data_IF_058744804434
#
_entry.id   IF_058744804434
#
_cell.length_a   1.000
_cell.length_b   1.000
_cell.length_c   1.000
_cell.angle_alpha   90.00
_cell.angle_beta   90.00
_cell.angle_gamma   90.00
#
_symmetry.space_group_name_H-M   'P 1'
#
loop_
_entity.id
_entity.type
_entity.pdbx_description
1 polymer ?
#
# COMPACT_ATOMS: atom_id res chain seq x y z
N UNK A 1 12.05 -14.65 -23.52
CA UNK A 1 12.59 -13.70 -22.49
C UNK A 1 11.75 -13.19 -21.03
N UNK A 2 11.57 -14.45 -19.92
CA UNK A 2 10.79 -13.73 -18.98
C UNK A 2 11.77 -12.92 -18.10
N UNK A 3 11.27 -11.50 -17.93
CA UNK A 3 12.01 -10.98 -16.81
C UNK A 3 11.20 -10.88 -15.49
N UNK A 4 11.64 -11.84 -14.50
CA UNK A 4 11.10 -12.10 -13.70
C UNK A 4 11.49 -10.03 -12.79
N UNK A 5 10.12 -9.46 -12.75
CA UNK A 5 10.06 -8.31 -12.53
C UNK A 5 10.97 -8.59 -10.77
N UNK A 6 11.80 -7.78 -10.02
CA UNK A 6 12.01 -8.22 -8.36
C UNK A 6 11.32 -6.83 -7.80
N UNK A 7 10.14 -7.17 -7.52
CA UNK A 7 9.48 -6.18 -6.63
C UNK A 7 10.57 -6.29 -5.28
N UNK A 8 10.76 -5.24 -4.93
CA UNK A 8 11.38 -4.83 -3.38
C UNK A 8 10.75 -4.85 -2.97
N UNK A 9 9.28 -5.34 -2.63
CA UNK A 9 8.17 -4.80 -1.47
C UNK A 9 9.04 -5.47 0.11
N UNK A 10 8.77 -4.97 1.25
CA UNK A 10 9.37 -5.09 2.16
C UNK A 10 7.92 -6.78 2.46
N UNK A 11 8.83 -7.81 3.25
CA UNK A 11 8.21 -8.90 3.89
C UNK A 11 8.09 -8.99 5.17
N UNK A 12 6.92 -9.35 5.53
CA UNK A 12 6.74 -9.79 6.97
C UNK A 12 6.93 -11.11 7.44
N UNK A 13 8.46 -11.20 7.86
CA UNK A 13 8.60 -12.51 8.61
C UNK A 13 8.51 -12.87 10.44
N UNK A 14 8.54 -14.38 10.34
CA UNK A 14 7.75 -14.08 11.37
C UNK A 14 7.91 -13.95 13.23
N UNK A 15 9.67 -13.67 12.93
CA UNK A 15 9.97 -12.84 14.23
C UNK A 15 10.93 -12.21 13.92
N UNK A 16 10.73 -10.65 14.64
CA UNK A 16 11.76 -9.57 14.30
C UNK A 16 11.22 -8.79 12.99
N UNK A 17 10.27 -9.27 11.92
CA UNK A 17 10.58 -8.92 10.73
C UNK A 17 9.34 -7.78 10.41
N UNK A 18 8.14 -7.54 11.61
CA UNK A 18 7.48 -6.52 12.04
C UNK A 18 8.18 -5.35 12.06
N UNK A 19 9.26 -5.21 13.03
CA UNK A 19 9.68 -4.42 13.20
C UNK A 19 10.66 -3.59 12.24
N UNK A 20 11.29 -4.53 11.22
CA UNK A 20 11.93 -4.34 10.08
C UNK A 20 10.76 -3.67 9.18
N UNK A 21 9.91 -4.08 8.80
CA UNK A 21 8.52 -3.62 7.75
C UNK A 21 8.43 -2.02 8.49
N UNK A 22 7.83 -1.72 9.98
CA UNK A 22 7.73 -0.79 9.95
C UNK A 22 8.19 0.38 9.77
N UNK A 23 9.60 0.28 9.96
CA UNK A 23 10.88 0.80 9.70
C UNK A 23 10.53 1.34 8.59
N UNK A 24 11.04 0.04 7.38
CA UNK A 24 10.57 0.50 5.89
C UNK A 24 9.55 1.50 5.00
N UNK A 25 8.02 0.51 5.84
CA UNK A 25 6.97 1.78 5.34
C UNK A 25 7.58 3.37 5.78
N UNK A 26 7.49 3.04 6.95
CA UNK A 26 8.01 4.77 7.58
C UNK A 26 8.48 5.57 6.56
N UNK A 27 9.93 5.20 5.45
CA UNK A 27 10.73 5.98 4.62
C UNK A 27 10.35 6.44 3.20
N UNK A 28 8.80 5.87 3.13
CA UNK A 28 7.98 6.23 1.81
C UNK A 28 7.33 7.64 2.82
N UNK A 29 7.40 8.48 1.16
CA UNK A 29 6.74 9.87 1.35
C UNK A 29 5.00 9.62 1.75
N UNK A 30 4.44 10.47 2.34
CA UNK A 30 3.11 10.53 2.11
C UNK A 30 2.71 11.65 0.83
N UNK A 31 1.47 11.41 0.02
CA UNK A 31 1.15 12.32 -0.61
C UNK A 31 0.02 13.10 -0.59
N UNK A 32 0.57 14.06 -1.08
CA UNK A 32 -0.75 15.61 -0.73
C UNK A 32 -1.73 14.86 -2.11
N UNK A 33 -2.68 15.57 -2.21
CA UNK A 33 -3.88 15.48 -2.70
C UNK A 33 -3.95 15.57 -4.30
N UNK A 34 -2.64 15.96 -4.86
CA UNK A 34 -2.66 16.77 -6.03
C UNK A 34 -2.21 15.68 -6.54
N UNK A 35 -0.95 15.29 -5.97
CA UNK A 35 0.40 13.93 -6.16
C UNK A 35 -0.69 12.94 -6.69
N UNK A 36 -1.16 12.77 -5.74
CA UNK A 36 -2.25 11.16 -5.57
C UNK A 36 -3.38 11.17 -6.49
N UNK A 37 -3.54 12.75 -6.89
CA UNK A 37 -4.83 12.51 -8.29
C UNK A 37 -3.93 12.03 -9.26
N UNK A 38 -2.50 13.03 -9.93
CA UNK A 38 -1.69 12.58 -10.67
C UNK A 38 -1.34 11.53 -10.83
N UNK A 39 -1.33 10.63 -10.16
CA UNK A 39 -0.65 9.30 -10.14
C UNK A 39 -1.84 8.29 -10.01
N UNK A 40 -3.31 8.57 -9.71
CA UNK A 40 -4.63 7.98 -9.71
C UNK A 40 -4.38 8.01 -11.36
N UNK A 41 -4.73 8.92 -11.91
CA UNK A 41 -4.86 8.78 -13.57
C UNK A 41 -3.95 8.38 -14.07
N UNK A 42 -2.91 8.59 -14.29
CA UNK A 42 -1.92 8.22 -14.65
C UNK A 42 -1.90 6.60 -14.76
N UNK A 43 -2.00 5.95 -13.71
CA UNK A 43 -2.15 4.37 -13.40
C UNK A 43 -3.46 4.15 -14.48
N UNK A 44 -4.44 4.78 -14.16
CA UNK A 44 -5.87 4.46 -14.83
C UNK A 44 -5.59 4.39 -16.51
N UNK A 45 -5.20 5.79 -16.59
CA UNK A 45 -5.22 6.21 -18.31
C UNK A 45 -3.64 5.09 -18.92
N UNK A 46 -2.53 4.85 -18.33
CA UNK A 46 -1.48 4.11 -18.73
C UNK A 46 -1.09 3.02 -18.24
N UNK A 47 -1.42 2.64 -17.19
CA UNK A 47 -1.46 1.25 -16.55
C UNK A 47 0.35 1.45 -15.81
N UNK A 48 0.67 2.70 -16.12
CA UNK A 48 2.10 3.08 -15.31
C UNK A 48 2.08 1.89 -14.34
N UNK A 49 3.00 1.16 -14.05
CA UNK A 49 2.92 0.43 -12.87
C UNK A 49 4.10 1.30 -11.66
N UNK A 50 4.77 2.27 -11.97
CA UNK A 50 5.66 3.66 -11.11
C UNK A 50 4.30 4.02 -10.37
N UNK A 51 3.64 4.56 -10.85
CA UNK A 51 2.55 5.38 -10.07
C UNK A 51 1.57 4.67 -9.65
N UNK A 52 1.54 3.02 -9.66
CA UNK A 52 0.79 2.44 -8.82
C UNK A 52 1.14 2.03 -7.61
N UNK A 53 2.89 1.80 -7.48
CA UNK A 53 4.03 1.25 -6.74
C UNK A 53 3.62 2.93 -5.71
N UNK A 54 4.21 4.18 -6.21
CA UNK A 54 4.17 5.40 -5.71
C UNK A 54 2.58 5.45 -4.60
N UNK A 55 1.33 4.80 -5.56
CA UNK A 55 0.17 5.04 -4.27
C UNK A 55 0.15 4.05 -3.41
N UNK A 56 0.46 2.93 -3.78
CA UNK A 56 0.30 2.04 -2.61
C UNK A 56 1.78 2.06 -1.81
N UNK A 57 2.79 2.21 -2.16
CA UNK A 57 3.65 1.92 -1.01
C UNK A 57 3.61 3.51 -0.34
N UNK A 58 2.82 4.87 -0.49
CA UNK A 58 2.28 5.98 0.46
C UNK A 58 1.71 5.90 1.63
N UNK A 59 0.59 4.44 1.21
CA UNK A 59 -0.23 4.46 1.91
C UNK A 59 0.00 2.71 3.09
N UNK A 60 0.73 2.26 2.72
CA UNK A 60 1.48 1.23 3.38
C UNK A 60 0.99 1.73 4.90
N UNK A 61 1.35 2.83 5.77
CA UNK A 61 1.52 3.61 6.71
C UNK A 61 -0.22 3.35 6.98
N UNK A 62 -1.01 3.87 6.43
CA UNK A 62 -2.07 3.51 6.87
C UNK A 62 -2.89 1.91 7.27
N UNK A 63 -2.27 0.94 6.50
CA UNK A 63 -2.76 -0.08 6.50
C UNK A 63 -2.02 -1.00 8.12
N UNK A 64 -0.69 -0.55 7.90
CA UNK A 64 0.03 -0.86 9.17
C UNK A 64 -1.29 -0.49 10.69
N UNK A 65 -1.94 1.05 10.36
CA UNK A 65 -2.14 1.81 11.42
C UNK A 65 -3.51 1.36 11.70
N UNK A 66 -4.49 0.63 10.78
CA UNK A 66 -5.32 0.20 10.95
C UNK A 66 -5.58 -1.28 11.42
N UNK A 67 -4.74 -2.48 10.74
CA UNK A 67 -3.99 -3.60 11.53
C UNK A 67 -3.92 -3.98 12.88
N UNK A 68 -2.73 -2.16 13.60
CA UNK A 68 -2.55 -2.33 14.86
C UNK A 68 -3.87 -2.22 15.48
N UNK A 69 -4.95 -1.43 15.13
CA UNK A 69 -6.19 -1.29 15.73
C UNK A 69 -6.85 -2.49 16.28
N UNK A 70 -6.17 -3.52 15.42
CA UNK A 70 -7.37 -5.08 15.68
C UNK A 70 -6.01 -5.88 16.30
N UNK A 71 -5.39 -5.58 16.83
CA UNK A 71 -4.53 -6.04 18.07
C UNK A 71 -4.88 -6.73 18.96
N UNK A 72 -5.35 -8.09 18.93
CA UNK A 72 -5.56 -8.88 20.49
C UNK A 72 -6.88 -9.09 20.48
N UNK A 73 -7.69 -9.17 18.67
CA UNK A 73 -8.64 -9.67 18.62
C UNK A 73 -8.64 -11.83 18.01
N UNK A 74 -7.51 -11.88 18.46
CA UNK A 74 -7.28 -13.41 18.06
C UNK A 74 -6.59 -13.48 16.87
N UNK A 75 -6.01 -12.38 16.09
CA UNK A 75 -5.69 -12.76 14.91
C UNK A 75 -4.57 -11.92 14.65
N UNK A 76 -3.14 -12.68 14.21
CA UNK A 76 -1.48 -12.12 14.16
C UNK A 76 -1.65 -10.80 13.50
N UNK A 77 -0.91 -10.00 14.04
CA UNK A 77 -0.56 -8.79 13.22
C UNK A 77 -0.24 -8.68 11.85
N UNK A 78 0.61 -9.28 11.79
CA UNK A 78 1.14 -9.63 10.25
C UNK A 78 0.47 -10.15 9.34
N UNK A 79 -0.25 -11.05 9.46
CA UNK A 79 -1.67 -11.60 8.75
C UNK A 79 -2.41 -10.71 8.39
N UNK A 80 -2.73 -10.12 9.62
CA UNK A 80 -4.06 -8.35 9.18
C UNK A 80 -3.08 -7.56 8.28
N UNK A 81 -1.78 -7.25 8.69
CA UNK A 81 -1.08 -6.22 7.44
C UNK A 81 -1.13 -6.78 5.91
N UNK A 82 -0.54 -7.99 6.06
CA UNK A 82 -0.12 -8.49 4.82
C UNK A 82 -1.64 -8.33 3.78
N UNK A 83 -2.48 -9.17 4.60
CA UNK A 83 -4.14 -9.48 4.18
C UNK A 83 -4.46 -7.91 3.55
N UNK A 84 -4.31 -6.89 4.57
CA UNK A 84 -4.47 -5.34 4.16
C UNK A 84 -3.85 -4.68 3.12
N UNK A 85 -2.70 -4.59 2.86
CA UNK A 85 -1.25 -4.57 2.02
C UNK A 85 -2.24 -5.42 0.01
N UNK A 86 -2.60 -6.60 0.27
CA UNK A 86 -3.35 -6.83 -0.54
C UNK A 86 -4.87 -6.30 -1.39
N UNK A 87 -5.46 -6.25 0.46
CA UNK A 87 -6.55 -4.82 -0.15
C UNK A 87 -6.48 -3.77 -0.79
N UNK A 88 -5.38 -3.21 0.07
CA UNK A 88 -4.74 -1.98 -0.80
C UNK A 88 -4.60 -1.72 -1.93
N UNK A 89 -3.48 -3.14 -2.79
CA UNK A 89 -3.44 -3.25 -4.40
C UNK A 89 -4.49 -3.58 -5.21
N UNK A 90 -5.58 -4.04 -4.29
CA UNK A 90 -6.71 -4.38 -5.24
C UNK A 90 -7.72 -2.75 -5.15
N UNK A 91 -7.77 -2.25 -4.00
CA UNK A 91 -8.15 -0.83 -4.19
C UNK A 91 -7.71 0.02 -5.12
N UNK A 92 -6.29 0.50 -5.41
CA UNK A 92 -5.38 1.40 -6.54
C UNK A 92 -5.81 0.37 -7.52
N UNK A 93 -5.87 -0.72 -7.94
CA UNK A 93 -6.49 -1.29 -9.03
C UNK A 93 -7.97 -0.63 -9.60
N UNK A 94 -8.98 -0.59 -8.53
CA UNK A 94 -10.09 0.08 -8.57
C UNK A 94 -10.05 1.91 -8.50
N UNK A 95 -9.50 2.01 -7.77
CA UNK A 95 -9.65 3.67 -7.38
C UNK A 95 -9.73 4.12 -8.31
N UNK A 96 -10.91 5.75 -8.46
CA UNK A 96 -11.89 6.52 -9.63
C UNK A 96 -11.03 7.53 -8.89
N UNK A 97 -10.24 8.40 -9.39
CA UNK A 97 -9.88 9.50 -9.06
C UNK A 97 -10.70 10.62 -9.03
N UNK A 98 -11.61 10.47 -10.31
CA UNK A 98 -12.49 11.70 -10.64
C UNK A 98 -13.89 11.43 -9.60
N UNK A 99 -14.00 11.07 -8.83
CA UNK A 99 -14.78 11.09 -7.91
C UNK A 99 -15.15 11.65 -6.48
N UNK A 100 -13.83 12.27 -6.61
CA UNK A 100 -13.27 13.57 -5.52
C UNK A 100 -12.75 13.04 -4.21
N UNK A 101 -12.95 11.90 -3.84
CA UNK A 101 -12.23 10.92 -2.93
C UNK A 101 -10.93 10.61 -2.81
N UNK A 102 -10.42 10.37 -1.39
CA UNK A 102 -9.05 10.34 -1.46
C UNK A 102 -8.95 8.76 -1.28
N UNK A 103 -7.75 8.31 -1.97
CA UNK A 103 -7.50 6.71 -1.63
C UNK A 103 -7.56 5.80 -0.55
N UNK A 104 -7.35 6.87 0.37
CA UNK A 104 -7.53 6.77 2.13
C UNK A 104 -9.00 6.47 2.47
N UNK A 105 -9.98 7.01 1.72
CA UNK A 105 -11.34 6.48 2.00
C UNK A 105 -11.80 5.66 0.86
N UNK A 106 -11.55 5.10 0.20
CA UNK A 106 -12.02 4.36 -0.65
C UNK A 106 -12.02 2.97 -0.54
#
# INVERSE_FOLDING_TARGET
>A
MNSRTNYNLPTLSNEGGLSVYLAQIKKFPMLDSEEEYMLAKNWKTTGNLKSAEKLVTSHLRLVAKIAMGYKGYGLPVNEMISEGNVGLMQAVKKFEPEKGFRLATY
#
